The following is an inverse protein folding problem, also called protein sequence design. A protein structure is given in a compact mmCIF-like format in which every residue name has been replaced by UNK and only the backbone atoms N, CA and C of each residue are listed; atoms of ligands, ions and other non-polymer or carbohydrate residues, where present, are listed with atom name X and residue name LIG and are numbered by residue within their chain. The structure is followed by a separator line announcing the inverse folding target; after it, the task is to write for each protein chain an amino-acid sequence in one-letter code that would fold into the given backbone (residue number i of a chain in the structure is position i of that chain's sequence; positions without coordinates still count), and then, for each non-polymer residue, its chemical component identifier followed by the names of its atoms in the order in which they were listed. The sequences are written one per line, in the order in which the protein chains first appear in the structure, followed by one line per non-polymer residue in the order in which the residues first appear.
data_IF_822188323131
#
_entry.id   IF_822188323131
#
_cell.length_a   1.000
_cell.length_b   1.000
_cell.length_c   1.000
_cell.angle_alpha   90.00
_cell.angle_beta   90.00
_cell.angle_gamma   90.00
#
_symmetry.space_group_name_H-M   'P 1'
#
loop_
_entity.id
_entity.type
_entity.pdbx_description
1 polymer ?
#
# COMPACT_ATOMS: atom_id res chain seq x y z
N UNK A 1 1.19 14.71 -21.10
CA UNK A 1 2.20 15.15 -20.41
C UNK A 1 2.37 13.85 -19.33
N UNK A 2 3.82 13.55 -19.11
CA UNK A 2 4.53 12.41 -18.58
C UNK A 2 4.31 12.80 -17.61
N UNK A 3 4.64 11.99 -16.28
CA UNK A 3 5.09 12.08 -14.87
C UNK A 3 5.66 10.86 -14.23
N UNK A 4 7.01 10.73 -13.85
CA UNK A 4 7.84 10.38 -13.01
C UNK A 4 7.32 10.31 -11.61
N UNK A 5 6.92 9.35 -11.17
CA UNK A 5 7.15 8.98 -10.05
C UNK A 5 8.07 8.22 -9.23
N UNK A 6 8.68 8.75 -8.27
CA UNK A 6 9.81 8.51 -7.76
C UNK A 6 9.43 7.98 -6.05
N UNK A 7 8.89 6.64 -5.79
CA UNK A 7 8.90 6.54 -4.41
C UNK A 7 8.54 5.19 -3.85
N UNK A 8 8.30 5.02 -2.54
CA UNK A 8 7.79 3.55 -2.06
C UNK A 8 7.33 2.50 -2.41
N UNK A 9 7.57 1.42 -2.62
CA UNK A 9 6.82 -0.14 -2.78
C UNK A 9 6.72 -0.99 -1.72
N UNK A 10 5.73 -1.38 -0.98
CA UNK A 10 5.79 -2.29 0.09
C UNK A 10 4.60 -3.42 -0.44
N UNK A 11 4.69 -4.56 0.29
CA UNK A 11 3.91 -5.84 0.39
C UNK A 11 2.90 -5.35 2.12
N UNK A 12 1.39 -4.77 1.52
CA UNK A 12 0.44 -4.66 2.79
C UNK A 12 0.10 -6.04 3.31
N UNK A 13 0.33 -6.02 4.15
CA UNK A 13 -0.39 -6.90 5.75
C UNK A 13 -1.39 -6.35 6.09
N UNK A 14 -2.85 -6.91 5.29
CA UNK A 14 -4.00 -5.99 6.65
C UNK A 14 -4.88 -7.18 7.15
N UNK A 15 -4.74 -6.95 8.56
CA UNK A 15 -4.96 -7.96 9.13
C UNK A 15 -6.81 -7.42 10.07
N UNK A 16 -7.73 -7.89 9.86
CA UNK A 16 -8.81 -7.20 10.54
C UNK A 16 -8.87 -8.22 11.45
N UNK A 17 -9.07 -7.22 12.78
CA UNK A 17 -8.82 -8.02 14.02
C UNK A 17 -10.37 -6.81 15.07
N UNK A 18 -10.36 -7.25 16.10
CA UNK A 18 -11.64 -6.77 16.95
C UNK A 18 -10.90 -5.25 17.32
N UNK A 19 -10.26 -4.97 17.66
CA UNK A 19 -9.64 -3.60 18.17
C UNK A 19 -8.23 -3.61 17.79
N UNK A 20 -7.48 -2.46 17.69
CA UNK A 20 -6.03 -1.93 17.71
C UNK A 20 -5.38 -2.75 19.27
N UNK A 21 -4.34 -3.48 19.24
CA UNK A 21 -3.99 -4.36 19.88
C UNK A 21 -3.34 -3.41 20.88
N UNK A 22 -3.19 -3.30 22.60
CA UNK A 22 -2.89 -3.04 22.69
C UNK A 22 -0.89 -3.66 23.55
N UNK A 23 0.20 -2.87 23.96
CA UNK A 23 1.31 -3.70 24.37
C UNK A 23 1.25 -5.07 24.90
N UNK A 24 1.63 -5.62 24.10
CA UNK A 24 1.40 -7.40 25.22
C UNK A 24 0.17 -8.60 25.33
N UNK A 25 -0.65 -7.77 24.51
CA UNK A 25 -1.76 -8.30 23.67
C UNK A 25 -1.02 -9.30 22.23
N UNK A 26 -2.19 -10.12 22.47
CA UNK A 26 -2.30 -10.99 21.27
C UNK A 26 -3.85 -11.32 20.92
N UNK A 27 -4.15 -11.24 20.19
CA UNK A 27 -5.48 -11.66 19.42
C UNK A 27 -5.27 -12.41 17.96
N UNK A 28 -6.42 -13.23 17.64
CA UNK A 28 -7.09 -14.03 15.99
C UNK A 28 -7.22 -13.08 15.21
N UNK A 29 -6.71 -12.75 14.21
CA UNK A 29 -7.39 -11.93 13.36
C UNK A 29 -8.34 -12.69 12.51
N UNK A 30 -9.82 -12.30 12.26
CA UNK A 30 -10.77 -12.53 11.28
C UNK A 30 -10.62 -13.01 10.07
N UNK A 31 -9.47 -11.80 9.56
CA UNK A 31 -9.11 -11.99 8.10
C UNK A 31 -7.55 -11.70 8.23
N UNK A 32 -7.05 -11.86 6.90
CA UNK A 32 -5.68 -11.81 6.66
C UNK A 32 -5.82 -11.31 4.98
N UNK A 33 -5.25 -9.95 4.46
CA UNK A 33 -5.43 -9.97 3.03
C UNK A 33 -3.67 -9.43 2.81
N UNK A 34 -3.38 -9.43 1.50
CA UNK A 34 -2.14 -8.96 0.90
C UNK A 34 -1.89 -7.68 0.05
N UNK A 35 -1.71 -7.02 -0.16
CA UNK A 35 -1.98 -5.96 -1.16
C UNK A 35 -0.48 -4.99 -1.95
N UNK A 36 -0.62 -4.72 -3.27
CA UNK A 36 0.53 -3.87 -3.05
C UNK A 36 0.49 -2.78 -2.68
N UNK A 37 1.35 -2.17 -2.13
CA UNK A 37 1.27 -0.92 -1.04
C UNK A 37 2.24 -0.27 -1.34
N UNK A 38 2.37 0.89 -0.31
CA UNK A 38 3.61 1.95 -0.48
C UNK A 38 2.96 3.54 -1.10
N UNK A 39 3.33 4.39 -0.35
CA UNK A 39 3.10 5.68 -0.46
C UNK A 39 3.37 6.08 -1.83
N UNK A 40 4.23 6.40 -2.72
CA UNK A 40 4.52 5.98 -3.82
C UNK A 40 3.78 5.37 -4.64
N UNK A 41 4.01 3.79 -5.07
CA UNK A 41 3.35 3.54 -5.77
C UNK A 41 1.55 3.11 -5.46
N UNK A 42 0.87 3.78 -4.63
CA UNK A 42 -0.43 3.88 -4.80
C UNK A 42 -0.58 5.36 -4.81
N UNK A 43 0.27 6.13 -5.10
CA UNK A 43 0.06 7.60 -5.97
C UNK A 43 0.47 7.53 -7.28
N UNK A 44 1.47 6.85 -7.72
CA UNK A 44 1.40 6.39 -9.27
C UNK A 44 0.19 5.57 -9.39
N UNK A 45 -0.67 4.62 -8.79
CA UNK A 45 -1.59 3.73 -9.51
C UNK A 45 -3.20 4.87 -9.63
N UNK A 46 -3.25 6.20 -8.48
CA UNK A 46 -4.48 6.98 -8.34
C UNK A 46 -3.88 7.92 -9.67
N UNK A 47 -2.39 8.09 -10.22
CA UNK A 47 -2.89 9.01 -11.23
C UNK A 47 -2.87 8.16 -12.68
N UNK A 48 -2.58 6.77 -12.97
CA UNK A 48 -2.96 6.04 -13.57
C UNK A 48 -4.28 5.58 -14.00
N UNK A 49 -5.05 5.78 -12.69
CA UNK A 49 -6.60 5.84 -12.93
C UNK A 49 -7.51 7.00 -13.14
N UNK A 50 -6.49 7.85 -12.96
CA UNK A 50 -6.85 9.37 -13.57
C UNK A 50 -7.08 9.89 -14.83
N UNK A 51 -5.98 8.58 -15.67
CA UNK A 51 -5.51 8.62 -17.21
C UNK A 51 -4.29 9.65 -17.66
N UNK A 52 -3.28 9.54 -16.59
CA UNK A 52 -2.38 10.32 -16.50
C UNK A 52 -1.24 8.86 -17.21
N UNK A 53 -0.62 9.57 -17.79
CA UNK A 53 0.87 8.78 -18.32
C UNK A 53 1.67 8.35 -17.20
N UNK A 54 1.94 7.55 -16.61
CA UNK A 54 2.70 7.58 -15.33
C UNK A 54 4.03 6.77 -15.62
N UNK A 55 5.26 6.80 -15.13
CA UNK A 55 6.26 5.92 -14.84
C UNK A 55 6.46 6.15 -13.23
N UNK A 56 6.51 4.52 -12.81
CA UNK A 56 7.05 5.00 -11.47
C UNK A 56 8.28 4.36 -11.17
N UNK A 57 8.92 5.28 -10.37
CA UNK A 57 10.90 4.75 -10.24
C UNK A 57 10.47 3.86 -8.58
N UNK A 58 11.14 2.77 -8.61
CA UNK A 58 11.07 2.56 -7.03
C UNK A 58 12.53 1.49 -6.26
N UNK A 59 12.75 0.97 -5.42
CA UNK A 59 13.17 -0.06 -5.06
C UNK A 59 12.73 -1.20 -4.30
N UNK A 60 12.68 -2.58 -4.96
CA UNK A 60 11.91 -3.71 -4.18
C UNK A 60 13.25 -4.44 -3.54
#
# INVERSE_FOLDING_TARGET
MKVLNFGSLNIDYVYRVDHILVKGETESSFSRNIFAGGKGLNQSVALGRAGVNVYHAGCI
#
